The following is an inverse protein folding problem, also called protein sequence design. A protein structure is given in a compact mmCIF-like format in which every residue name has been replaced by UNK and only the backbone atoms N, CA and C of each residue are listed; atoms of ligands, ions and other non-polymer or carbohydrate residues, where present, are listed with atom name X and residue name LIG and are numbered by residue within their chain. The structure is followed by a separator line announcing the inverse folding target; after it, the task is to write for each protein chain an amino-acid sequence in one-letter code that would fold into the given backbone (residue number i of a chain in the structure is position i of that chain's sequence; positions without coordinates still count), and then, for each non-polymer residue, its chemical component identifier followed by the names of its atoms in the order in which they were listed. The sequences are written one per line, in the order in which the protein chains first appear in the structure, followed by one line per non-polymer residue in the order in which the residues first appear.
data_IF_812033192418
#
_entry.id   IF_812033192418
#
_cell.length_a   1.000
_cell.length_b   1.000
_cell.length_c   1.000
_cell.angle_alpha   90.00
_cell.angle_beta   90.00
_cell.angle_gamma   90.00
#
_symmetry.space_group_name_H-M   'P 1'
#
loop_
_entity.id
_entity.type
_entity.pdbx_description
1 polymer ?
#
# COMPACT_ATOMS: atom_id res chain seq x y z
N UNK A 1 -8.35 -17.75 -19.94
CA UNK A 1 -8.74 -17.52 -18.91
C UNK A 1 -7.09 -17.12 -18.22
N UNK A 2 -7.63 -16.19 -17.09
CA UNK A 2 -6.28 -16.12 -16.21
C UNK A 2 -6.17 -17.34 -15.23
N UNK A 3 -5.25 -18.02 -15.66
CA UNK A 3 -4.93 -19.67 -15.34
C UNK A 3 -3.25 -19.21 -15.37
N UNK A 4 -2.70 -20.11 -13.85
CA UNK A 4 -1.20 -20.17 -13.44
C UNK A 4 -0.52 -18.53 -12.91
N UNK A 5 -1.77 -18.40 -11.65
CA UNK A 5 -1.23 -17.06 -10.65
C UNK A 5 -0.38 -16.91 -9.82
N UNK A 6 0.54 -18.16 -9.94
CA UNK A 6 2.05 -18.38 -9.21
C UNK A 6 2.68 -18.16 -10.09
N UNK A 7 2.73 -18.59 -11.10
CA UNK A 7 3.95 -17.95 -11.83
C UNK A 7 3.59 -16.52 -12.25
N UNK A 8 2.59 -15.69 -12.06
CA UNK A 8 2.69 -14.49 -12.38
C UNK A 8 3.07 -13.72 -10.95
N UNK A 9 2.93 -14.45 -10.20
CA UNK A 9 3.60 -13.88 -8.50
C UNK A 9 4.74 -13.86 -8.62
N UNK A 10 5.67 -14.63 -9.14
CA UNK A 10 7.01 -14.84 -9.18
C UNK A 10 7.39 -13.82 -10.00
N UNK A 11 7.13 -13.47 -11.35
CA UNK A 11 7.01 -13.20 -12.34
C UNK A 11 7.29 -11.23 -11.90
N UNK A 12 6.06 -11.02 -11.14
CA UNK A 12 5.51 -9.64 -10.60
C UNK A 12 6.89 -9.03 -9.77
N UNK A 13 6.90 -10.81 -8.46
CA UNK A 13 8.61 -10.16 -7.58
C UNK A 13 9.82 -9.69 -8.49
N UNK A 14 9.84 -10.47 -9.36
CA UNK A 14 11.68 -9.85 -9.82
C UNK A 14 11.26 -8.80 -10.90
N UNK A 15 10.25 -8.36 -11.18
CA UNK A 15 10.24 -7.38 -12.02
C UNK A 15 9.68 -5.68 -10.96
N UNK A 16 8.65 -5.69 -9.35
CA UNK A 16 8.92 -5.23 -8.50
C UNK A 16 9.59 -5.39 -7.31
N UNK A 17 9.75 -6.23 -7.19
CA UNK A 17 10.37 -6.74 -5.61
C UNK A 17 8.95 -6.92 -4.33
N UNK A 18 8.23 -6.32 -5.09
CA UNK A 18 6.64 -6.64 -4.25
C UNK A 18 6.33 -7.53 -4.13
N UNK A 19 5.99 -8.42 -3.15
CA UNK A 19 5.54 -10.39 -2.79
C UNK A 19 4.00 -10.19 -2.59
N UNK A 20 3.25 -10.55 -3.66
CA UNK A 20 1.89 -10.39 -3.76
C UNK A 20 1.16 -11.74 -2.47
N UNK A 21 2.00 -12.38 -2.07
CA UNK A 21 2.19 -13.31 -0.98
C UNK A 21 1.54 -12.75 0.38
N UNK A 22 1.89 -11.13 0.92
CA UNK A 22 1.43 -10.98 1.81
C UNK A 22 0.26 -10.12 1.89
N UNK A 23 -0.36 -10.12 0.59
CA UNK A 23 -1.48 -9.75 -0.06
C UNK A 23 -2.92 -10.52 0.24
N UNK A 24 -3.72 -10.36 0.36
CA UNK A 24 -5.13 -10.95 0.72
C UNK A 24 -5.49 -11.37 -1.14
N UNK A 25 -5.11 -13.02 -1.47
CA UNK A 25 -4.68 -13.36 -2.77
C UNK A 25 -5.96 -12.86 -3.71
N UNK A 26 -7.38 -13.64 -3.09
CA UNK A 26 -8.77 -13.84 -3.38
C UNK A 26 -9.04 -11.96 -4.22
N UNK A 27 -8.86 -10.82 -3.23
CA UNK A 27 -8.88 -9.36 -3.21
C UNK A 27 -8.37 -8.94 -4.36
N UNK A 28 -6.48 -9.30 -4.50
CA UNK A 28 -5.79 -8.86 -4.92
C UNK A 28 -5.65 -9.81 -6.91
N UNK A 29 -6.22 -10.84 -6.72
CA UNK A 29 -5.94 -11.44 -8.14
C UNK A 29 -7.32 -11.03 -8.89
N UNK A 30 -8.42 -10.90 -8.09
CA UNK A 30 -9.81 -10.26 -8.68
C UNK A 30 -9.21 -8.71 -9.17
N UNK A 31 -8.60 -7.82 -8.61
CA UNK A 31 -8.16 -6.81 -8.98
C UNK A 31 -7.30 -6.74 -10.35
N UNK A 32 -6.37 -7.61 -10.01
CA UNK A 32 -5.38 -7.92 -11.07
C UNK A 32 -6.21 -8.22 -12.15
N UNK A 33 -6.56 -8.98 -12.27
CA UNK A 33 -7.81 -9.89 -13.33
C UNK A 33 -8.44 -8.63 -14.34
N UNK A 34 -8.78 -7.83 -13.37
CA UNK A 34 -9.56 -6.65 -13.86
C UNK A 34 -8.84 -5.71 -14.65
N UNK A 35 -7.24 -5.28 -14.33
CA UNK A 35 -6.63 -4.28 -15.00
C UNK A 35 -6.22 -5.11 -15.86
N UNK A 36 -6.10 -6.10 -15.90
CA UNK A 36 -5.22 -6.95 -17.41
C UNK A 36 -6.29 -7.14 -18.17
N UNK A 37 -7.64 -7.59 -18.09
CA UNK A 37 -8.41 -7.31 -19.04
C UNK A 37 -8.69 -6.09 -19.47
N UNK A 38 -8.46 -5.14 -18.95
CA UNK A 38 -8.65 -3.84 -18.92
C UNK A 38 -7.42 -3.15 -20.16
N UNK A 39 -6.41 -3.74 -20.12
CA UNK A 39 -5.03 -3.94 -20.74
C UNK A 39 -5.52 -4.52 -22.26
N UNK A 40 -6.50 -4.89 -22.25
CA UNK A 40 -6.42 -6.39 -23.91
C UNK A 40 -5.60 -7.40 -23.45
N UNK A 41 -5.96 -7.99 -22.44
CA UNK A 41 -4.61 -9.30 -22.34
C UNK A 41 -5.29 -10.59 -21.86
N UNK A 42 -5.52 -11.53 -22.25
CA UNK A 42 -6.76 -12.60 -22.06
C UNK A 42 -6.08 -13.36 -21.24
N UNK A 43 -4.93 -13.76 -20.41
CA UNK A 43 -3.93 -14.23 -19.72
C UNK A 43 -2.80 -13.62 -19.19
N UNK A 44 -2.12 -14.21 -17.92
CA UNK A 44 -1.09 -13.23 -17.02
C UNK A 44 0.03 -13.15 -18.26
N UNK A 45 0.53 -14.58 -19.03
CA UNK A 45 1.78 -14.61 -19.81
C UNK A 45 1.88 -13.40 -20.90
N UNK A 46 0.63 -12.54 -21.16
CA UNK A 46 0.68 -11.79 -22.13
C UNK A 46 0.30 -10.46 -21.46
N UNK A 47 -0.38 -10.01 -20.35
CA UNK A 47 0.24 -9.03 -19.08
C UNK A 47 1.36 -8.91 -19.11
N UNK A 48 2.47 -10.30 -18.61
CA UNK A 48 3.74 -9.73 -18.27
C UNK A 48 4.15 -9.00 -19.27
N UNK A 49 4.18 -9.97 -20.31
CA UNK A 49 4.80 -9.32 -21.78
C UNK A 49 4.64 -7.70 -21.97
N UNK A 50 3.58 -6.98 -21.83
CA UNK A 50 3.11 -5.94 -21.85
C UNK A 50 3.67 -4.75 -20.72
N UNK A 51 4.44 -5.57 -19.32
CA UNK A 51 4.56 -5.20 -18.29
C UNK A 51 6.20 -4.64 -18.55
N UNK A 52 6.21 -5.98 -19.26
CA UNK A 52 8.04 -5.72 -19.39
C UNK A 52 8.32 -4.85 -21.08
N UNK A 53 7.36 -4.65 -21.72
CA UNK A 53 7.77 -3.87 -23.03
C UNK A 53 7.13 -2.40 -22.62
N UNK A 54 6.31 -1.88 -22.22
CA UNK A 54 5.53 -0.30 -21.50
C UNK A 54 5.72 -0.24 -20.19
N UNK A 55 6.36 0.83 -20.38
CA UNK A 55 6.42 1.45 -19.14
C UNK A 55 6.27 2.30 -18.27
N UNK A 56 4.85 2.51 -19.38
CA UNK A 56 3.51 3.07 -18.61
C UNK A 56 2.55 2.54 -17.87
N UNK A 57 2.60 1.69 -18.57
CA UNK A 57 1.74 0.21 -18.60
C UNK A 57 2.16 -0.36 -16.68
N UNK A 58 3.53 -0.82 -17.02
CA UNK A 58 4.40 -0.89 -15.74
C UNK A 58 4.24 -0.09 -14.63
N UNK A 59 3.94 1.66 -14.57
CA UNK A 59 4.53 2.54 -13.59
C UNK A 59 2.89 2.36 -13.36
N UNK A 60 1.63 2.06 -14.13
CA UNK A 60 0.48 2.07 -13.88
C UNK A 60 0.30 1.06 -12.84
N UNK A 61 0.59 0.04 -13.16
CA UNK A 61 0.72 -1.48 -12.47
C UNK A 61 1.12 -1.39 -11.01
N UNK A 62 2.19 -0.61 -11.12
CA UNK A 62 2.92 -0.79 -9.60
C UNK A 62 2.23 0.12 -9.10
N UNK A 63 2.17 1.04 -9.16
CA UNK A 63 1.10 2.63 -8.49
C UNK A 63 -0.55 1.61 -8.34
N UNK A 64 -1.34 0.97 -9.02
CA UNK A 64 -2.28 0.58 -8.83
C UNK A 64 -2.19 -0.59 -7.55
N UNK A 65 -0.48 -1.63 -7.10
CA UNK A 65 -0.67 -2.52 -6.58
C UNK A 65 -0.21 -1.75 -4.97
N UNK A 66 0.36 -0.49 -4.90
CA UNK A 66 0.87 0.49 -3.69
C UNK A 66 -0.68 1.14 -3.51
N UNK A 67 -1.41 0.82 -2.29
CA UNK A 67 -2.53 1.97 -2.17
C UNK A 67 -1.91 3.19 -1.44
N UNK A 68 -1.98 4.29 -2.42
CA UNK A 68 -1.29 5.44 -2.22
C UNK A 68 -2.48 6.80 -1.76
N UNK A 69 -3.48 6.52 -1.39
CA UNK A 69 -4.60 6.95 -0.51
C UNK A 69 -4.24 7.13 1.07
N UNK A 70 -3.74 8.60 1.48
CA UNK A 70 -3.43 8.72 2.33
C UNK A 70 -4.48 10.33 2.89
N UNK A 71 -4.46 10.59 3.86
CA UNK A 71 -5.38 11.80 4.05
C UNK A 71 -5.03 12.38 5.35
N UNK A 72 -4.73 13.48 5.78
CA UNK A 72 -4.63 14.04 7.55
C UNK A 72 -5.64 13.37 8.32
N UNK A 73 -5.74 13.16 9.43
CA UNK A 73 -6.55 12.54 10.74
C UNK A 73 -6.88 11.36 9.79
N UNK A 74 -6.82 10.63 8.80
CA UNK A 74 -7.81 9.44 8.48
C UNK A 74 -8.27 8.36 9.43
N UNK A 75 -9.63 7.95 9.11
CA UNK A 75 -10.57 7.47 10.69
C UNK A 75 -10.27 8.38 12.12
N UNK A 76 -10.84 9.48 12.04
CA UNK A 76 -10.82 10.41 12.86
C UNK A 76 -10.70 9.73 14.66
N UNK A 77 -11.91 8.77 14.39
CA UNK A 77 -11.97 7.92 15.64
C UNK A 77 -10.93 7.28 16.70
N UNK A 78 -9.79 7.41 15.85
CA UNK A 78 -8.47 6.45 15.96
C UNK A 78 -7.48 7.76 16.53
N UNK A 79 -7.88 8.91 15.86
CA UNK A 79 -7.09 10.06 16.22
C UNK A 79 -7.51 10.79 17.50
N UNK A 80 -8.67 10.75 17.67
CA UNK A 80 -9.79 10.96 19.06
C UNK A 80 -8.85 10.07 20.22
N UNK A 81 -8.60 8.69 19.81
CA UNK A 81 -8.38 7.57 20.96
C UNK A 81 -6.90 8.05 21.29
N UNK A 82 -6.10 8.58 20.26
CA UNK A 82 -4.47 8.69 20.28
C UNK A 82 -4.65 9.96 21.30
N UNK A 83 -4.91 10.90 20.89
CA UNK A 83 -4.87 12.35 21.49
C UNK A 83 -5.65 11.95 23.21
N UNK A 84 -6.87 11.71 23.51
CA UNK A 84 -7.16 10.94 24.80
C UNK A 84 -7.04 9.94 25.43
N UNK A 85 -6.03 9.25 24.76
CA UNK A 85 -5.41 8.33 25.84
C UNK A 85 -4.12 7.74 25.49
N UNK A 86 -4.07 7.66 24.18
CA UNK A 86 -2.05 7.12 23.96
C UNK A 86 -1.13 8.36 24.35
N UNK A 87 -1.37 9.54 23.31
CA UNK A 87 -0.30 10.44 23.87
C UNK A 87 -0.45 10.97 25.69
N UNK A 88 -1.36 11.22 26.25
CA UNK A 88 -0.87 11.21 27.22
C UNK A 88 -0.34 10.15 28.22
N UNK A 89 -1.05 9.05 27.97
CA UNK A 89 -0.06 7.83 28.78
C UNK A 89 1.73 7.59 27.93
N UNK A 90 1.86 8.14 26.58
CA UNK A 90 3.10 8.05 26.12
C UNK A 90 4.02 8.63 26.68
N UNK A 91 3.66 10.10 26.90
CA UNK A 91 4.25 11.09 27.69
C UNK A 91 4.47 11.17 29.01
N UNK A 92 3.33 10.52 29.79
CA UNK A 92 3.73 10.02 31.32
C UNK A 92 4.44 8.83 31.15
N UNK A 93 4.98 7.78 30.65
CA UNK A 93 5.82 6.66 30.78
C UNK A 93 7.34 6.87 29.86
N UNK A 94 7.08 7.25 29.01
CA UNK A 94 8.68 7.58 28.40
C UNK A 94 8.85 8.90 28.43
N UNK A 95 8.45 9.57 28.62
CA UNK A 95 8.79 11.25 28.74
C UNK A 95 8.80 11.78 27.71
N UNK A 96 9.10 13.58 27.17
CA UNK A 96 9.18 14.24 26.07
C UNK A 96 9.76 13.50 24.80
N UNK A 97 10.58 12.85 24.83
CA UNK A 97 12.03 12.36 24.02
C UNK A 97 11.30 10.99 23.09
N UNK A 98 10.00 10.88 22.58
CA UNK A 98 9.32 10.30 21.92
C UNK A 98 9.85 9.62 20.15
N UNK A 99 10.26 8.42 20.12
CA UNK A 99 10.43 7.88 18.96
C UNK A 99 9.39 7.08 18.53
N UNK A 100 8.90 7.89 17.01
CA UNK A 100 7.84 7.37 16.47
C UNK A 100 8.17 6.88 15.15
N UNK A 101 7.76 5.98 14.79
CA UNK A 101 7.70 5.27 12.99
C UNK A 101 6.19 5.32 12.77
N UNK A 102 6.17 6.41 11.68
CA UNK A 102 4.89 6.13 10.69
C UNK A 102 5.16 5.14 9.47
N UNK A 103 4.77 3.29 9.75
CA UNK A 103 5.14 2.92 8.66
C UNK A 103 4.13 2.81 7.27
N UNK A 104 4.35 2.39 5.94
CA UNK A 104 3.92 2.72 4.98
C UNK A 104 3.32 4.07 4.82
N UNK A 105 3.72 5.39 5.51
CA UNK A 105 3.28 7.09 5.26
C UNK A 105 2.67 7.24 3.61
N UNK A 106 2.88 6.24 2.70
CA UNK A 106 2.27 7.13 1.24
C UNK A 106 2.92 8.54 1.07
N UNK A 107 1.80 9.49 1.33
CA UNK A 107 2.03 10.74 0.56
C UNK A 107 2.27 11.40 1.91
N UNK A 108 2.36 10.96 3.34
CA UNK A 108 3.31 11.73 4.58
C UNK A 108 1.97 12.41 5.49
N UNK A 109 0.90 12.36 4.73
CA UNK A 109 0.00 13.11 5.62
C UNK A 109 0.21 12.15 6.98
N UNK A 110 -0.33 11.10 7.11
CA UNK A 110 0.23 10.48 8.99
C UNK A 110 1.18 10.59 9.75
N UNK A 111 2.34 11.01 9.32
CA UNK A 111 3.20 11.85 9.79
C UNK A 111 3.38 12.65 10.15
N UNK A 112 2.65 13.75 9.26
CA UNK A 112 2.27 15.18 9.73
C UNK A 112 1.11 15.03 10.59
N UNK A 113 -0.10 14.56 10.40
CA UNK A 113 -0.64 14.16 11.51
C UNK A 113 -0.33 14.05 12.87
N UNK A 114 0.74 13.28 12.84
CA UNK A 114 1.24 12.71 14.09
C UNK A 114 2.39 13.94 14.44
N UNK A 115 2.86 14.28 13.82
CA UNK A 115 3.48 15.74 14.27
C UNK A 115 3.03 16.36 15.21
N UNK A 116 1.45 17.22 14.46
CA UNK A 116 0.63 18.06 14.87
C UNK A 116 -0.47 17.62 16.13
N UNK A 117 -0.65 17.07 16.08
CA UNK A 117 -1.26 15.84 17.18
C UNK A 117 0.08 16.26 18.55
N UNK A 118 0.85 15.60 18.48
CA UNK A 118 2.03 16.18 19.42
C UNK A 118 2.61 17.40 19.91
N UNK A 119 2.56 18.15 18.93
CA UNK A 119 2.76 20.24 18.88
C UNK A 119 1.31 20.98 20.19
N UNK A 120 0.51 20.08 20.32
CA UNK A 120 -0.29 20.71 21.54
C UNK A 120 0.58 21.34 22.72
#
# INVERSE_FOLDING_TARGET
MFDKYEDFKKEVYVLTKIDLNYYKEKQMRRRIDAIATKNGCSNYEEYVKILKSDKEKFEQFVNFLTINVSEFYRNSDQWKLMDEKVIPKLLKEQGRRLKIWSAACSTGDEPYSLAMAFSK
#
